data_IF_384359005621
#
_entry.id   IF_384359005621
#
_cell.length_a   1.000
_cell.length_b   1.000
_cell.length_c   1.000
_cell.angle_alpha   90.00
_cell.angle_beta   90.00
_cell.angle_gamma   90.00
#
_symmetry.space_group_name_H-M   'P 1'
#
loop_
_entity.id
_entity.type
_entity.pdbx_description
1 polymer ?
#
# COMPACT_ATOMS: atom_id res chain seq x y z
N UNK A 1 53.82 -10.06 12.49
CA UNK A 1 52.56 -9.68 11.74
C UNK A 1 52.42 -8.50 11.58
N UNK A 2 52.87 -7.59 10.10
CA UNK A 2 52.97 -6.36 10.49
C UNK A 2 51.85 -5.71 10.73
N UNK A 3 51.81 -4.64 11.75
CA UNK A 3 50.56 -3.47 11.80
C UNK A 3 50.38 -3.07 10.58
N UNK A 4 50.33 -2.54 9.35
CA UNK A 4 50.21 -2.22 8.21
C UNK A 4 49.35 -3.27 7.55
N UNK A 5 49.36 -4.76 7.97
CA UNK A 5 48.31 -5.72 7.51
C UNK A 5 47.30 -5.88 8.03
N UNK A 6 47.40 -5.96 9.17
CA UNK A 6 45.92 -5.75 10.23
C UNK A 6 45.05 -4.34 9.59
N UNK A 7 45.71 -3.17 9.49
CA UNK A 7 45.30 -1.93 9.08
C UNK A 7 44.55 -2.05 7.80
N UNK A 8 45.07 -2.26 7.04
CA UNK A 8 44.55 -2.99 5.33
C UNK A 8 43.28 -3.57 5.45
N UNK A 9 43.12 -4.81 6.69
CA UNK A 9 42.45 -5.99 6.65
C UNK A 9 41.00 -5.38 7.10
N UNK A 10 41.51 -4.58 7.99
CA UNK A 10 40.33 -3.85 9.25
C UNK A 10 39.61 -2.84 8.02
N UNK A 11 40.42 -1.73 7.43
CA UNK A 11 39.43 -0.97 6.28
C UNK A 11 38.84 -1.96 4.99
N UNK A 12 39.57 -2.79 4.86
CA UNK A 12 38.52 -3.98 3.58
C UNK A 12 37.47 -4.56 4.21
N UNK A 13 37.31 -4.84 5.93
CA UNK A 13 36.02 -5.63 6.51
C UNK A 13 35.10 -4.39 6.54
N UNK A 14 35.66 -3.32 6.85
CA UNK A 14 34.48 -1.77 7.32
C UNK A 14 33.88 -1.54 5.61
N UNK A 15 34.83 -1.60 4.46
CA UNK A 15 34.08 -1.75 3.05
C UNK A 15 33.34 -2.72 2.62
N UNK A 16 33.18 -3.99 3.10
CA UNK A 16 32.18 -4.79 2.94
C UNK A 16 30.81 -4.58 3.84
N UNK A 17 30.63 -3.75 4.56
CA UNK A 17 29.81 -3.61 5.88
C UNK A 17 28.57 -2.16 4.68
N UNK A 18 29.57 -1.77 4.03
CA UNK A 18 28.55 -0.73 3.46
C UNK A 18 27.56 -1.23 1.92
N UNK A 19 27.74 -2.37 1.67
CA UNK A 19 26.99 -3.19 0.50
C UNK A 19 25.64 -3.25 0.66
N UNK A 20 25.33 -2.97 1.60
CA UNK A 20 23.60 -3.13 2.01
C UNK A 20 22.79 -1.96 1.21
N UNK A 21 22.74 -1.71 0.20
CA UNK A 21 21.83 -0.82 -0.58
C UNK A 21 20.19 -1.19 -0.97
N UNK A 22 19.73 -1.21 0.19
CA UNK A 22 18.08 -1.27 0.18
C UNK A 22 17.43 -0.42 -0.59
N UNK A 23 17.02 -0.93 -1.58
CA UNK A 23 16.56 0.02 -3.13
C UNK A 23 14.88 -0.27 -2.54
N UNK A 24 14.08 0.31 -1.81
CA UNK A 24 12.38 -0.08 -2.09
C UNK A 24 11.97 -0.44 -3.28
N UNK A 25 11.52 -1.77 -3.41
CA UNK A 25 10.65 -2.02 -4.62
C UNK A 25 10.30 -1.17 -5.25
N UNK A 26 9.77 0.32 -4.61
CA UNK A 26 8.71 0.64 -5.65
C UNK A 26 9.28 2.35 -4.84
N UNK A 27 10.23 2.48 -4.66
CA UNK A 27 10.53 3.97 -4.31
C UNK A 27 10.97 5.00 -5.87
N UNK A 28 10.96 4.29 -6.55
CA UNK A 28 12.08 4.77 -8.26
C UNK A 28 11.69 3.76 -9.45
N UNK A 29 10.59 3.41 -9.63
CA UNK A 29 9.65 2.56 -10.81
C UNK A 29 9.20 3.77 -11.65
N UNK A 30 10.22 3.99 -13.00
CA UNK A 30 9.78 4.70 -13.52
C UNK A 30 8.86 4.20 -14.69
N UNK A 31 7.76 4.25 -14.39
CA UNK A 31 6.57 3.55 -14.80
C UNK A 31 6.77 4.11 -16.18
N UNK A 32 6.16 3.20 -17.40
CA UNK A 32 6.30 3.35 -19.12
C UNK A 32 4.33 4.21 -19.37
N UNK A 33 3.84 4.66 -18.10
CA UNK A 33 2.42 5.00 -18.01
C UNK A 33 2.41 6.21 -17.04
N UNK A 34 1.77 7.36 -17.41
CA UNK A 34 0.95 8.05 -16.11
C UNK A 34 -0.29 7.89 -16.08
N UNK A 35 -0.54 8.56 -14.49
CA UNK A 35 -1.98 8.58 -14.22
C UNK A 35 -2.71 10.27 -14.56
N UNK A 36 -3.80 9.92 -15.33
CA UNK A 36 -4.09 11.22 -15.91
C UNK A 36 -5.02 11.69 -14.32
N UNK A 37 -5.84 10.76 -14.02
CA UNK A 37 -7.06 11.41 -12.79
C UNK A 37 -7.29 10.12 -12.02
N UNK A 38 -7.37 10.57 -11.00
CA UNK A 38 -8.11 9.07 -10.01
C UNK A 38 -9.30 10.12 -9.21
N UNK A 39 -10.97 9.06 -9.37
CA UNK A 39 -11.28 10.09 -8.71
C UNK A 39 -12.02 8.67 -7.33
N UNK A 40 -12.69 8.96 -6.27
CA UNK A 40 -13.40 8.23 -5.29
C UNK A 40 -14.90 8.21 -5.33
N UNK A 41 -15.39 7.41 -5.22
CA UNK A 41 -16.93 7.63 -4.64
C UNK A 41 -17.03 8.17 -4.00
N UNK A 42 -18.32 8.99 -3.58
CA UNK A 42 -18.63 9.65 -2.69
C UNK A 42 -18.57 9.12 -1.37
N UNK A 43 -19.37 8.07 -1.13
CA UNK A 43 -19.69 7.05 0.05
C UNK A 43 -18.64 6.40 0.34
N UNK A 44 -17.35 6.43 -0.06
CA UNK A 44 -16.23 5.93 -0.07
C UNK A 44 -15.44 6.48 1.65
N UNK A 45 -15.10 5.82 1.93
CA UNK A 45 -13.88 5.77 3.38
C UNK A 45 -13.06 6.79 3.06
N UNK A 46 -13.25 8.15 3.46
CA UNK A 46 -12.11 8.92 3.52
C UNK A 46 -10.73 8.78 3.70
N UNK A 47 -10.59 7.88 4.83
CA UNK A 47 -9.15 8.03 5.42
C UNK A 47 -8.52 6.83 4.41
N UNK A 48 -9.03 5.96 4.27
CA UNK A 48 -8.61 5.09 2.62
C UNK A 48 -8.42 5.90 1.86
N UNK A 49 -9.29 6.36 1.34
CA UNK A 49 -9.45 7.20 0.10
C UNK A 49 -7.75 8.33 -0.03
N UNK A 50 -7.93 8.41 1.33
CA UNK A 50 -6.83 9.77 1.13
C UNK A 50 -5.18 8.73 1.13
N UNK A 51 -5.27 7.93 1.83
CA UNK A 51 -4.15 6.83 1.92
C UNK A 51 -3.83 6.82 0.45
N UNK A 52 -4.61 5.82 -0.21
CA UNK A 52 -4.67 5.48 -1.84
C UNK A 52 -4.36 6.25 -2.92
N UNK A 53 -4.85 7.93 -2.67
CA UNK A 53 -4.00 9.30 -3.61
C UNK A 53 -3.12 9.42 -2.92
N UNK A 54 -3.15 9.47 -2.51
CA UNK A 54 -1.83 9.82 -1.61
C UNK A 54 -0.67 9.02 -2.75
N UNK A 55 -0.57 7.87 -2.19
CA UNK A 55 0.03 6.95 -3.26
C UNK A 55 0.50 6.90 -4.70
N UNK A 56 -0.58 7.31 -5.12
CA UNK A 56 -0.90 7.71 -6.69
C UNK A 56 -0.23 8.83 -7.18
N UNK A 57 -0.69 10.00 -6.01
CA UNK A 57 0.09 10.82 -6.14
C UNK A 57 1.78 10.97 -6.52
N UNK A 58 2.30 10.34 -5.72
CA UNK A 58 3.91 10.03 -6.06
C UNK A 58 4.52 9.58 -7.47
N UNK A 59 3.18 8.47 -7.85
CA UNK A 59 3.54 7.95 -9.22
C UNK A 59 3.13 8.97 -10.38
N UNK A 60 1.77 9.83 -10.05
CA UNK A 60 1.49 10.61 -10.99
C UNK A 60 2.56 12.01 -11.13
N UNK A 61 3.56 12.26 -10.34
CA UNK A 61 4.72 13.40 -10.15
C UNK A 61 5.64 12.77 -10.76
N UNK A 62 6.00 11.70 -11.36
CA UNK A 62 7.12 11.01 -11.04
C UNK A 62 6.89 10.74 -12.88
N UNK A 63 5.74 10.24 -13.14
CA UNK A 63 5.28 10.23 -14.90
C UNK A 63 4.48 10.45 -15.36
N UNK A 64 4.11 12.13 -15.06
CA UNK A 64 3.25 12.93 -15.63
C UNK A 64 3.77 13.29 -17.34
N UNK A 65 5.33 12.90 -17.66
CA UNK A 65 5.63 13.17 -19.12
C UNK A 65 5.14 11.59 -20.13
N UNK A 66 5.08 10.78 -19.38
CA UNK A 66 4.26 9.52 -20.29
C UNK A 66 3.21 9.55 -21.19
N UNK A 67 3.10 9.45 -22.18
CA UNK A 67 2.06 9.61 -23.47
C UNK A 67 1.26 8.61 -23.18
N UNK A 68 1.08 7.24 -22.96
CA UNK A 68 0.05 6.50 -22.03
C UNK A 68 -0.34 7.18 -20.86
N UNK A 69 -1.66 7.49 -20.71
CA UNK A 69 -2.29 7.76 -19.21
C UNK A 69 -3.24 6.95 -19.22
N UNK A 70 -3.56 6.96 -17.83
CA UNK A 70 -5.13 5.74 -17.16
C UNK A 70 -5.44 6.54 -16.23
N UNK A 71 -6.91 6.62 -16.28
CA UNK A 71 -7.89 7.52 -15.58
C UNK A 71 -8.55 6.18 -14.28
N UNK A 72 -8.34 6.36 -13.17
CA UNK A 72 -8.85 5.34 -12.12
C UNK A 72 -10.04 5.85 -11.07
N UNK A 73 -11.02 5.29 -11.21
CA UNK A 73 -12.08 5.20 -10.61
C UNK A 73 -12.23 4.43 -9.70
N UNK A 74 -12.13 4.80 -8.16
CA UNK A 74 -12.17 3.63 -6.52
C UNK A 74 -13.24 4.04 -6.04
N UNK A 75 -13.97 3.36 -5.57
CA UNK A 75 -14.82 2.70 -4.35
C UNK A 75 -14.33 1.95 -3.00
N UNK A 76 -13.93 2.30 -2.36
CA UNK A 76 -13.75 1.72 -0.52
C UNK A 76 -14.55 1.65 0.13
N UNK A 77 -14.31 0.42 0.98
CA UNK A 77 -15.52 0.24 1.85
C UNK A 77 -14.56 -0.46 3.44
N UNK A 78 -15.05 -0.33 4.55
CA UNK A 78 -14.22 -0.43 5.61
C UNK A 78 -15.43 -1.49 6.74
N UNK A 79 -14.99 -2.85 6.75
CA UNK A 79 -15.76 -3.62 7.89
C UNK A 79 -15.43 -3.68 9.19
N UNK A 80 -15.98 -4.03 10.38
CA UNK A 80 -15.18 -4.82 11.34
C UNK A 80 -15.85 -5.88 11.77
N UNK A 81 -15.90 -6.70 12.21
CA UNK A 81 -16.53 -7.99 13.09
C UNK A 81 -15.84 -8.33 13.61
N UNK A 82 -17.10 -9.20 15.10
CA UNK A 82 -16.50 -9.84 16.13
C UNK A 82 -16.39 -11.13 15.65
N UNK A 83 -14.95 -11.72 15.66
CA UNK A 83 -14.37 -12.97 15.41
C UNK A 83 -14.56 -14.13 16.87
N UNK A 84 -14.27 -13.45 17.71
CA UNK A 84 -14.35 -14.28 19.07
C UNK A 84 -14.81 -13.14 20.21
N UNK A 85 -15.38 -14.35 21.00
CA UNK A 85 -16.11 -13.76 22.36
C UNK A 85 -15.49 -14.56 23.46
N UNK A 86 -15.66 -13.72 24.67
CA UNK A 86 -15.33 -14.38 25.95
C UNK A 86 -16.47 -15.42 26.50
N UNK A 87 -16.37 -16.33 27.43
CA UNK A 87 -17.30 -16.99 28.02
C UNK A 87 -18.27 -15.92 28.66
N UNK A 88 -18.26 -14.32 28.67
CA UNK A 88 -19.42 -13.62 29.09
C UNK A 88 -19.87 -13.35 27.87
N UNK A 89 -19.60 -12.82 26.91
CA UNK A 89 -19.85 -12.69 25.43
C UNK A 89 -19.51 -11.41 25.29
N UNK A 90 -18.10 -10.93 25.95
CA UNK A 90 -17.36 -10.05 25.72
C UNK A 90 -16.51 -10.20 24.23
N UNK A 91 -16.76 -9.28 22.97
CA UNK A 91 -15.36 -9.42 22.30
C UNK A 91 -14.18 -9.35 22.94
N UNK A 92 -13.49 -10.40 21.93
CA UNK A 92 -12.22 -10.97 22.45
C UNK A 92 -10.63 -10.28 21.28
N UNK A 93 -11.47 -10.70 20.25
CA UNK A 93 -10.71 -10.28 18.61
C UNK A 93 -11.88 -10.32 17.45
N UNK A 94 -11.16 -9.16 16.77
CA UNK A 94 -12.09 -8.54 15.96
C UNK A 94 -11.33 -8.99 14.32
N UNK A 95 -11.83 -8.34 13.17
CA UNK A 95 -11.41 -8.96 11.81
C UNK A 95 -11.80 -7.34 11.18
N UNK A 96 -10.70 -7.00 10.69
CA UNK A 96 -10.93 -5.58 10.05
C UNK A 96 -10.73 -5.98 8.56
N UNK A 97 -11.67 -5.70 7.62
CA UNK A 97 -12.11 -5.92 6.34
C UNK A 97 -11.84 -4.78 5.68
N UNK A 98 -10.81 -4.47 4.64
CA UNK A 98 -10.66 -2.97 3.89
C UNK A 98 -11.26 -4.08 2.24
N UNK A 99 -12.07 -3.03 1.49
CA UNK A 99 -12.18 -3.79 -0.13
C UNK A 99 -12.14 -2.03 -0.90
N UNK A 100 -11.61 -2.48 -1.88
CA UNK A 100 -11.85 -1.74 -3.07
C UNK A 100 -12.35 -2.14 -4.47
N UNK A 101 -13.38 -1.59 -4.99
CA UNK A 101 -13.63 -1.51 -6.26
C UNK A 101 -12.94 -0.53 -6.99
N UNK A 102 -12.61 -1.06 -8.14
CA UNK A 102 -12.23 -0.38 -8.79
C UNK A 102 -11.77 -0.55 -10.87
N UNK A 103 -12.02 0.63 -11.07
CA UNK A 103 -12.17 0.79 -12.64
C UNK A 103 -11.04 1.53 -13.12
N UNK A 104 -10.20 0.68 -14.06
CA UNK A 104 -9.25 1.29 -14.80
C UNK A 104 -9.39 1.71 -16.33
N UNK A 105 -9.82 3.16 -16.47
CA UNK A 105 -9.86 3.73 -18.21
C UNK A 105 -8.62 4.01 -18.87
N UNK A 106 -8.87 3.71 -20.00
CA UNK A 106 -7.70 4.42 -21.23
C UNK A 106 -8.83 5.15 -22.27
N UNK A 107 -8.03 5.68 -22.39
CA UNK A 107 -9.20 6.47 -23.64
C UNK A 107 -10.71 6.59 -23.53
N UNK A 108 -11.01 6.88 -21.94
CA UNK A 108 -12.52 6.71 -21.42
C UNK A 108 -12.99 5.10 -21.66
N UNK A 109 -12.73 4.20 -22.10
CA UNK A 109 -13.14 2.84 -22.33
C UNK A 109 -12.33 2.44 -21.02
N UNK A 110 -13.21 1.43 -20.47
CA UNK A 110 -12.73 0.11 -19.59
C UNK A 110 -12.27 -0.63 -20.08
N UNK A 111 -10.78 -0.93 -19.36
CA UNK A 111 -9.95 -1.80 -19.89
C UNK A 111 -9.87 -2.66 -18.80
N UNK A 112 -10.34 -2.50 -17.30
CA UNK A 112 -9.98 -3.11 -15.98
C UNK A 112 -11.23 -2.88 -15.33
N UNK A 113 -11.77 -4.10 -14.15
CA UNK A 113 -12.42 -3.28 -13.22
C UNK A 113 -12.39 -4.94 -12.30
N UNK A 114 -11.60 -4.69 -11.25
CA UNK A 114 -11.55 -5.19 -10.11
C UNK A 114 -12.24 -5.23 -8.62
N UNK A 115 -12.20 -6.12 -7.85
CA UNK A 115 -12.07 -6.09 -6.57
C UNK A 115 -11.31 -6.60 -6.00
N UNK A 116 -10.76 -6.11 -4.59
CA UNK A 116 -9.98 -6.47 -3.94
C UNK A 116 -10.22 -6.51 -2.60
N UNK A 117 -10.28 -7.50 -1.69
CA UNK A 117 -10.43 -7.23 -0.45
C UNK A 117 -9.24 -7.54 0.68
N UNK A 118 -8.90 -7.33 1.17
CA UNK A 118 -7.07 -7.39 2.50
C UNK A 118 -7.80 -7.32 4.10
N UNK A 119 -7.94 -8.22 4.46
CA UNK A 119 -8.47 -9.02 6.21
C UNK A 119 -7.02 -8.51 7.12
N UNK A 120 -6.97 -8.11 8.81
CA UNK A 120 -6.42 -8.84 9.68
C UNK A 120 -6.97 -8.42 11.06
N UNK A 121 -6.77 -9.50 11.18
CA UNK A 121 -7.17 -9.99 12.74
C UNK A 121 -6.26 -9.31 13.37
N UNK A 122 -6.95 -9.00 15.00
CA UNK A 122 -6.19 -8.36 16.00
C UNK A 122 -7.52 -8.41 17.74
N UNK A 123 -6.28 -8.46 18.34
CA UNK A 123 -6.91 -8.73 20.02
C UNK A 123 -7.38 -7.24 19.88
N UNK A 124 -8.84 -7.19 20.90
CA UNK A 124 -9.50 -6.42 21.98
C UNK A 124 -8.76 -5.73 22.75
N UNK A 125 -8.48 -4.36 23.13
CA UNK A 125 -8.07 -3.98 23.59
C UNK A 125 -8.84 -3.20 24.61
N UNK A 126 -8.72 -3.44 26.38
CA UNK A 126 -9.72 -2.37 27.38
C UNK A 126 -9.32 -1.06 27.26
N UNK A 127 -8.32 -0.82 26.93
CA UNK A 127 -7.73 0.51 26.68
C UNK A 127 -8.10 1.46 24.77
N UNK A 128 -9.59 1.80 24.97
CA UNK A 128 -9.68 2.30 24.18
C UNK A 128 -8.84 3.05 23.12
N UNK A 129 -8.60 3.72 23.44
CA UNK A 129 -7.49 5.06 22.13
C UNK A 129 -6.38 3.63 22.21
N UNK A 130 -5.83 3.05 22.84
CA UNK A 130 -4.28 2.26 21.82
C UNK A 130 -5.52 0.97 21.12
N UNK A 131 -6.36 0.78 21.14
CA UNK A 131 -7.57 0.33 20.16
C UNK A 131 -7.30 0.87 19.44
N UNK A 132 -7.59 2.03 19.33
CA UNK A 132 -8.67 2.95 18.01
C UNK A 132 -6.98 3.53 17.55
N UNK A 133 -5.67 3.46 17.67
CA UNK A 133 -4.38 3.70 17.25
C UNK A 133 -3.90 2.24 16.63
N UNK A 134 -4.02 1.30 17.57
CA UNK A 134 -3.77 0.08 16.46
C UNK A 134 -4.93 -0.18 15.22
N UNK A 135 -6.32 -0.36 15.30
CA UNK A 135 -6.83 -0.39 13.95
C UNK A 135 -6.49 0.77 12.97
N UNK A 136 -6.20 2.35 13.50
CA UNK A 136 -5.27 2.94 11.98
C UNK A 136 -4.15 2.55 11.68
N UNK A 137 -3.58 2.07 12.23
CA UNK A 137 -1.95 1.71 11.66
C UNK A 137 -2.56 0.75 10.84
N UNK A 138 -3.64 -0.90 10.95
CA UNK A 138 -3.91 -1.62 10.29
C UNK A 138 -4.72 -1.41 9.03
N UNK A 139 -5.76 -0.29 9.34
CA UNK A 139 -6.43 0.53 8.65
C UNK A 139 -5.22 1.05 6.95
N UNK A 140 -3.77 1.70 7.82
CA UNK A 140 -3.15 2.10 7.10
C UNK A 140 -2.65 0.90 5.77
N UNK A 141 -2.11 0.31 6.42
CA UNK A 141 -1.31 -0.91 6.06
C UNK A 141 -2.01 -1.62 5.11
N UNK A 142 -3.09 -1.85 5.16
CA UNK A 142 -4.35 -2.71 4.45
C UNK A 142 -4.42 -1.69 3.11
N UNK A 143 -4.82 -0.27 3.22
CA UNK A 143 -5.07 0.37 2.44
C UNK A 143 -3.53 0.65 1.15
N UNK A 144 -2.64 1.09 2.23
CA UNK A 144 -1.23 0.85 1.10
C UNK A 144 -1.13 -0.56 0.42
N UNK A 145 -1.41 -1.61 0.73
CA UNK A 145 -1.64 -2.46 0.44
C UNK A 145 -2.73 -3.07 -1.35
N UNK A 146 -3.61 -2.45 -0.76
CA UNK A 146 -4.59 -2.52 -1.52
C UNK A 146 -3.87 -1.14 -2.90
N UNK A 147 -3.59 0.01 -2.45
CA UNK A 147 -3.07 0.76 -3.52
C UNK A 147 -2.28 0.18 -4.40
N UNK A 148 -0.75 -1.17 -3.60
CA UNK A 148 0.25 -1.60 -4.57
C UNK A 148 -0.46 -2.40 -5.28
N UNK A 149 -1.56 -3.72 -5.20
CA UNK A 149 -1.67 -4.07 -5.82
C UNK A 149 -2.63 -3.56 -7.23
N UNK A 150 -3.44 -2.26 -7.39
CA UNK A 150 -4.25 -1.30 -7.68
C UNK A 150 -3.03 -1.24 -9.23
N UNK A 151 -1.70 -0.50 -8.47
CA UNK A 151 -0.38 -0.20 -9.21
C UNK A 151 0.00 -1.23 -10.15
N UNK A 152 0.12 -2.38 -9.48
CA UNK A 152 0.89 -3.60 -10.21
C UNK A 152 -0.24 -4.08 -11.09
N UNK A 153 -1.24 -3.99 -10.70
CA UNK A 153 -2.82 -4.18 -12.08
C UNK A 153 -2.54 -3.65 -13.05
N UNK A 154 -2.31 -2.18 -13.76
CA UNK A 154 -1.90 -1.07 -13.94
C UNK A 154 -0.74 -1.63 -15.19
N UNK A 155 0.62 -1.76 -14.26
CA UNK A 155 1.62 -2.33 -14.62
C UNK A 155 1.44 -3.24 -15.89
N UNK A 156 0.64 -5.02 -15.20
CA UNK A 156 0.47 -5.59 -15.95
C UNK A 156 -0.13 -5.49 -17.13
N UNK A 157 -1.13 -4.40 -17.04
CA UNK A 157 -1.97 -4.02 -18.55
C UNK A 157 -0.92 -2.89 -19.60
N UNK A 158 -0.20 -2.60 -18.99
CA UNK A 158 0.94 -2.12 -19.71
C UNK A 158 1.71 -2.37 -20.52
N UNK A 159 2.21 -3.79 -19.84
CA UNK A 159 3.32 -4.63 -20.66
C UNK A 159 2.71 -5.73 -22.00
N UNK A 160 1.50 -5.52 -22.14
CA UNK A 160 0.77 -6.53 -23.02
C UNK A 160 0.20 -5.92 -24.38
#
# INVERSE_FOLDING_TARGET
MNKFIIKVIFILHICSLLSCSYTPIFSEKNYNFGIEKISFDKNGEKDINRIIKNRFNLVQQVNDKQETKYSISVKTTKEREIISKDSKGDPVKFELIVSAIYTVLKNNEIILDRNIERKHIYDNNSDKFKLEQNEKIIIENLSRNISDVILASIVTLDDN
#
